data_IF_052854765244
#
_entry.id   IF_052854765244
#
_cell.length_a   1.000
_cell.length_b   1.000
_cell.length_c   1.000
_cell.angle_alpha   90.00
_cell.angle_beta   90.00
_cell.angle_gamma   90.00
#
_symmetry.space_group_name_H-M   'P 1'
#
loop_
_entity.id
_entity.type
_entity.pdbx_description
1 polymer ?
#
# COMPACT_ATOMS: atom_id res chain seq x y z
N UNK A 1 -6.37 -28.69 18.19
CA UNK A 1 -6.50 -26.59 18.51
C UNK A 1 -5.42 -26.29 18.95
N UNK A 2 -4.78 -24.41 18.19
CA UNK A 2 -3.72 -24.56 18.22
C UNK A 2 -4.02 -24.06 19.83
N UNK A 3 -2.76 -23.58 20.52
CA UNK A 3 -2.26 -22.92 21.95
C UNK A 3 -2.93 -21.31 22.02
N UNK A 4 -3.37 -21.17 22.68
CA UNK A 4 -3.26 -19.21 22.85
C UNK A 4 -2.37 -18.70 22.74
N UNK A 5 -0.90 -19.20 23.32
CA UNK A 5 0.06 -18.92 22.57
C UNK A 5 0.92 -19.25 21.24
N UNK A 6 0.33 -20.09 20.45
CA UNK A 6 0.51 -20.18 19.17
C UNK A 6 -0.46 -19.34 18.32
N UNK A 7 -1.32 -18.81 18.73
CA UNK A 7 -1.94 -18.25 18.45
C UNK A 7 -1.77 -16.69 18.11
N UNK A 8 -1.15 -15.93 19.87
CA UNK A 8 -0.56 -14.87 19.80
C UNK A 8 0.62 -14.38 19.21
N UNK A 9 1.53 -15.59 18.89
CA UNK A 9 2.49 -15.30 18.44
C UNK A 9 2.46 -15.31 16.42
N UNK A 10 1.37 -16.17 15.91
CA UNK A 10 0.76 -16.29 15.16
C UNK A 10 0.06 -14.44 14.64
N UNK A 11 -0.82 -14.02 15.40
CA UNK A 11 -1.05 -12.74 14.91
C UNK A 11 0.14 -11.56 15.55
N UNK A 12 1.25 -11.72 16.20
CA UNK A 12 2.00 -11.06 16.34
C UNK A 12 2.80 -10.91 14.93
N UNK A 13 3.51 -12.05 14.32
CA UNK A 13 3.96 -12.10 13.18
C UNK A 13 3.38 -11.37 12.16
N UNK A 14 2.04 -11.76 12.33
CA UNK A 14 0.98 -11.21 11.19
C UNK A 14 1.10 -9.28 11.19
N UNK A 15 0.93 -8.99 12.10
CA UNK A 15 0.96 -7.59 12.23
C UNK A 15 2.14 -6.68 12.35
N UNK A 16 3.23 -7.54 12.23
CA UNK A 16 4.87 -7.07 11.89
C UNK A 16 4.93 -6.91 10.37
N UNK A 17 4.18 -8.35 9.60
CA UNK A 17 4.28 -7.96 8.16
C UNK A 17 3.47 -7.13 7.73
N UNK A 18 2.43 -7.06 8.43
CA UNK A 18 1.27 -6.05 7.71
C UNK A 18 2.46 -4.41 7.61
N UNK A 19 3.22 -4.09 8.70
CA UNK A 19 3.33 -3.01 8.86
C UNK A 19 4.93 -2.79 7.89
N UNK A 20 5.40 -4.36 8.21
CA UNK A 20 6.24 -4.56 6.90
C UNK A 20 6.07 -3.81 5.42
N UNK A 21 5.03 -4.84 4.88
CA UNK A 21 4.24 -4.62 3.27
C UNK A 21 3.43 -3.29 3.38
N UNK A 22 2.95 -2.09 4.48
CA UNK A 22 2.93 -1.10 4.90
C UNK A 22 4.07 -0.38 3.79
N UNK A 23 4.96 -0.37 4.81
CA UNK A 23 6.80 0.41 4.45
C UNK A 23 6.73 0.25 2.82
N UNK A 24 6.76 -0.94 2.56
CA UNK A 24 7.25 -1.37 0.82
C UNK A 24 6.19 -0.57 0.12
N UNK A 25 5.03 -0.45 0.20
CA UNK A 25 3.91 0.31 -0.11
C UNK A 25 4.15 1.80 -0.03
N UNK A 26 4.36 2.32 0.67
CA UNK A 26 4.66 3.67 0.84
C UNK A 26 6.03 3.68 -0.24
N UNK A 27 7.07 3.01 -0.22
CA UNK A 27 7.81 3.21 -1.50
C UNK A 27 7.52 3.40 -2.52
N UNK A 28 6.63 1.99 -3.14
CA UNK A 28 5.96 2.07 -4.24
C UNK A 28 4.93 3.70 -4.87
N UNK A 29 4.30 3.96 -3.77
CA UNK A 29 3.55 5.13 -4.23
C UNK A 29 4.38 5.83 -4.66
N UNK A 30 6.04 6.54 -3.70
CA UNK A 30 6.66 7.64 -4.17
C UNK A 30 7.86 7.16 -5.23
N UNK A 31 7.90 5.90 -5.78
CA UNK A 31 8.18 5.57 -7.12
C UNK A 31 6.95 5.80 -8.15
N UNK A 32 5.97 5.52 -7.78
CA UNK A 32 4.46 6.20 -9.00
C UNK A 32 4.66 7.13 -8.87
N UNK A 33 4.89 8.27 -7.95
CA UNK A 33 5.11 9.68 -7.90
C UNK A 33 6.08 10.33 -8.81
N UNK A 34 6.96 9.87 -8.54
CA UNK A 34 8.10 10.02 -9.84
C UNK A 34 7.70 9.16 -11.06
N UNK A 35 6.80 8.51 -11.54
CA UNK A 35 6.40 8.00 -12.96
C UNK A 35 5.42 9.15 -13.44
N UNK A 36 4.97 9.15 -12.31
CA UNK A 36 3.64 10.29 -12.87
C UNK A 36 4.42 11.61 -13.38
N UNK A 37 5.42 12.24 -12.63
CA UNK A 37 6.29 13.18 -12.47
C UNK A 37 6.70 13.65 -14.30
N UNK A 38 7.40 12.30 -14.53
CA UNK A 38 8.03 11.86 -16.06
C UNK A 38 6.83 12.04 -16.80
N UNK A 39 6.41 10.76 -16.75
CA UNK A 39 4.81 10.86 -17.42
C UNK A 39 4.15 12.43 -18.33
N UNK A 40 3.66 13.26 -17.16
CA UNK A 40 3.38 14.75 -17.18
C UNK A 40 4.40 15.71 -17.71
N UNK A 41 5.69 15.52 -17.24
CA UNK A 41 6.77 15.99 -17.88
C UNK A 41 7.09 16.00 -19.74
N UNK A 42 7.08 14.85 -20.11
CA UNK A 42 6.80 13.93 -21.59
C UNK A 42 5.58 14.31 -22.50
N UNK A 43 4.61 14.54 -21.86
CA UNK A 43 3.39 14.89 -22.32
C UNK A 43 2.78 15.74 -22.12
N UNK A 44 3.82 16.96 -21.77
CA UNK A 44 3.86 18.23 -21.92
C UNK A 44 3.67 18.86 -23.59
N UNK A 45 2.34 19.36 -24.18
CA UNK A 45 2.21 19.96 -25.31
C UNK A 45 1.91 19.06 -26.26
N UNK A 46 1.95 17.89 -25.61
CA UNK A 46 1.77 16.49 -27.11
C UNK A 46 0.58 16.47 -27.17
N UNK A 47 -0.23 16.97 -26.11
CA UNK A 47 -1.92 16.50 -26.16
C UNK A 47 -2.19 15.04 -26.66
N UNK A 48 -1.28 13.92 -26.59
CA UNK A 48 -1.66 12.67 -26.95
C UNK A 48 -2.20 11.79 -26.22
N UNK A 49 -3.56 11.20 -26.59
CA UNK A 49 -4.36 10.66 -26.34
C UNK A 49 -4.26 9.72 -25.09
N UNK A 50 -2.96 8.59 -25.45
CA UNK A 50 -2.44 7.49 -25.11
C UNK A 50 -1.20 7.62 -23.99
N UNK A 51 -0.44 9.13 -23.90
CA UNK A 51 -0.22 9.78 -23.17
C UNK A 51 -1.07 10.47 -21.99
N UNK A 52 -2.18 10.73 -22.07
CA UNK A 52 -3.57 11.49 -21.00
C UNK A 52 -3.60 9.62 -20.85
N UNK A 53 -4.02 9.05 -21.15
CA UNK A 53 -4.70 7.49 -20.74
C UNK A 53 -3.05 6.53 -20.06
N UNK A 54 -2.07 6.81 -19.79
CA UNK A 54 -0.54 6.49 -19.27
C UNK A 54 -0.52 6.92 -17.97
N UNK A 55 -1.09 8.76 -17.80
CA UNK A 55 -0.76 9.26 -16.86
C UNK A 55 -2.45 8.77 -16.14
N UNK A 56 -3.42 9.03 -16.41
CA UNK A 56 -4.86 8.64 -15.99
C UNK A 56 -4.56 7.14 -14.96
N UNK A 57 -3.70 6.01 -16.02
CA UNK A 57 -3.98 4.90 -14.97
C UNK A 57 -2.90 5.01 -14.10
N UNK A 58 -1.65 5.65 -14.00
CA UNK A 58 -0.86 5.58 -13.10
C UNK A 58 -1.32 6.22 -11.50
N UNK A 59 -2.26 7.77 -11.87
CA UNK A 59 -2.95 8.09 -11.13
C UNK A 59 -3.76 7.55 -10.17
N UNK A 60 -4.30 6.46 -11.03
CA UNK A 60 -5.42 5.52 -10.36
C UNK A 60 -4.62 4.33 -9.74
N UNK A 61 -3.35 3.74 -10.11
CA UNK A 61 -2.44 3.13 -9.43
C UNK A 61 -1.81 3.66 -8.37
N UNK A 62 -1.20 4.88 -7.83
CA UNK A 62 -1.25 5.70 -6.85
C UNK A 62 -1.97 5.63 -5.90
N UNK A 63 -3.67 5.82 -6.27
CA UNK A 63 -4.73 5.38 -5.22
C UNK A 63 -4.80 4.46 -4.40
N UNK A 64 -4.78 3.31 -5.39
CA UNK A 64 -5.10 2.05 -5.30
C UNK A 64 -4.09 1.37 -3.76
N UNK A 65 -2.93 2.30 -4.13
CA UNK A 65 -1.40 1.59 -3.35
C UNK A 65 -2.13 2.73 -2.28
N UNK A 66 -2.17 3.33 -2.36
CA UNK A 66 -2.98 4.41 -1.08
C UNK A 66 -4.22 4.15 -0.08
N UNK A 67 -4.55 3.39 -0.68
CA UNK A 67 -5.67 2.60 0.14
C UNK A 67 -5.60 1.41 0.23
N UNK A 68 -4.66 0.55 0.09
CA UNK A 68 -4.13 -0.50 0.20
C UNK A 68 -3.02 -0.61 1.84
N UNK A 69 -2.06 0.84 1.42
CA UNK A 69 -1.54 0.93 2.97
C UNK A 69 -2.78 0.99 3.92
N UNK A 70 -4.05 1.71 3.82
CA UNK A 70 -4.66 2.11 5.24
C UNK A 70 -5.10 0.95 5.22
N UNK A 71 -5.76 -0.05 4.38
CA UNK A 71 -5.90 -1.49 4.88
C UNK A 71 -5.17 -2.16 5.29
N UNK A 72 -4.25 -2.18 5.23
CA UNK A 72 -2.72 -3.28 5.99
C UNK A 72 -2.33 -2.56 7.59
N UNK A 73 -2.89 -1.29 7.65
CA UNK A 73 -2.53 -0.51 8.88
C UNK A 73 -3.47 -0.98 9.58
N UNK A 74 -4.81 -0.70 9.29
CA UNK A 74 -6.18 -1.20 10.11
C UNK A 74 -5.81 -2.62 10.34
N UNK A 75 -5.52 -4.01 9.43
CA UNK A 75 -5.29 -5.09 9.77
C UNK A 75 -4.32 -5.71 10.55
N UNK A 76 -3.21 -4.64 10.62
CA UNK A 76 -2.29 -5.20 11.59
C UNK A 76 -2.52 -4.90 13.09
N UNK A 77 -3.42 -3.35 13.10
CA UNK A 77 -4.40 -3.08 14.17
C UNK A 77 -5.37 -3.82 14.82
N UNK A 78 -5.96 -4.17 14.05
CA UNK A 78 -6.70 -5.25 14.61
C UNK A 78 -6.37 -6.29 15.05
N UNK A 79 -5.19 -7.10 14.62
CA UNK A 79 -4.83 -8.16 14.96
C UNK A 79 -4.00 -7.62 16.24
N UNK A 80 -3.47 -6.62 16.60
CA UNK A 80 -2.86 -5.68 18.02
C UNK A 80 -4.07 -5.92 18.90
N UNK A 81 -4.98 -5.27 18.82
CA UNK A 81 -6.09 -4.86 19.69
C UNK A 81 -6.97 -6.56 20.25
N UNK A 82 -6.54 -7.67 19.02
CA UNK A 82 -7.02 -8.53 19.72
C UNK A 82 -6.04 -9.48 20.47
N UNK A 83 -4.67 -9.24 20.65
CA UNK A 83 -3.53 -9.31 21.37
C UNK A 83 -3.83 -8.82 22.50
N UNK A 84 -4.08 -7.64 22.89
CA UNK A 84 -4.66 -6.98 23.83
C UNK A 84 -5.87 -6.64 24.61
N UNK A 85 -6.71 -7.43 23.96
CA UNK A 85 -7.93 -8.12 24.67
C UNK A 85 -8.01 -9.43 25.53
N UNK A 86 -6.65 -10.17 25.35
CA UNK A 86 -6.55 -11.80 25.71
C UNK A 86 -5.86 -11.59 26.78
#
# INVERSE_FOLDING_TARGET
MASIEQVKAALGQAADQGTINAQQIRTAIEATDQTLARLRAVGAGTNHPLVAEAIARTEQSRQRLVEATALLQSSAQAARNYLNAL
#
